data_IF_799528308345
#
_entry.id   IF_799528308345
#
_cell.length_a   1.000
_cell.length_b   1.000
_cell.length_c   1.000
_cell.angle_alpha   90.00
_cell.angle_beta   90.00
_cell.angle_gamma   90.00
#
_symmetry.space_group_name_H-M   'P 1'
#
loop_
_entity.id
_entity.type
_entity.pdbx_description
1 polymer ?
#
# COMPACT_ATOMS: atom_id res chain seq x y z
N UNK A 1 -20.60 -17.96 6.89
CA UNK A 1 -19.16 -18.42 6.32
C UNK A 1 -18.59 -17.70 7.51
N UNK A 2 -16.99 -18.30 7.40
CA UNK A 2 -15.81 -17.71 8.58
C UNK A 2 -16.26 -16.28 8.23
N UNK A 3 -15.73 -15.53 9.42
CA UNK A 3 -15.01 -13.92 9.46
C UNK A 3 -13.77 -14.46 8.85
N UNK A 4 -13.62 -13.60 7.88
CA UNK A 4 -11.75 -12.65 8.01
C UNK A 4 -11.82 -11.41 7.81
N UNK A 5 -10.56 -10.80 8.48
CA UNK A 5 -10.08 -9.89 8.08
C UNK A 5 -8.62 -9.91 6.89
N UNK A 6 -9.75 -8.92 5.98
CA UNK A 6 -8.48 -8.31 4.99
C UNK A 6 -7.27 -7.79 5.36
N UNK A 7 -5.94 -7.46 5.01
CA UNK A 7 -4.73 -7.09 5.33
C UNK A 7 -3.90 -6.88 3.71
N UNK A 8 -3.71 -5.87 3.43
CA UNK A 8 -3.06 -5.15 2.58
C UNK A 8 -1.67 -5.03 2.65
N UNK A 9 -0.59 -5.45 2.18
CA UNK A 9 0.72 -4.90 2.23
C UNK A 9 1.24 -4.11 0.52
N UNK A 10 1.28 -2.79 0.79
CA UNK A 10 2.21 -2.01 -0.40
C UNK A 10 3.44 -2.33 -0.67
N UNK A 11 3.55 -2.95 -1.63
CA UNK A 11 5.15 -3.25 -2.58
C UNK A 11 5.40 -2.77 -3.85
N UNK A 12 6.31 -2.42 -4.16
CA UNK A 12 7.15 -1.71 -5.22
C UNK A 12 6.33 -2.66 -6.42
N UNK A 13 5.75 -2.36 -7.32
CA UNK A 13 5.01 -3.14 -8.29
C UNK A 13 6.14 -3.76 -9.19
N UNK A 14 6.04 -5.08 -9.01
CA UNK A 14 6.59 -6.45 -9.78
C UNK A 14 7.84 -6.92 -8.83
N UNK A 15 8.05 -6.52 -7.38
CA UNK A 15 8.50 -7.33 -6.92
C UNK A 15 7.69 -8.05 -5.38
N UNK A 16 6.92 -8.26 -5.92
CA UNK A 16 5.71 -9.07 -4.89
C UNK A 16 6.15 -10.43 -4.33
N UNK A 17 6.48 -10.75 -4.84
CA UNK A 17 7.41 -12.26 -5.30
C UNK A 17 8.73 -12.24 -3.80
N UNK A 18 9.46 -11.34 -4.06
CA UNK A 18 10.78 -11.09 -3.38
C UNK A 18 10.17 -10.24 -1.99
N UNK A 19 8.68 -9.43 -2.08
CA UNK A 19 8.44 -9.02 -0.18
C UNK A 19 7.38 -10.04 0.07
N UNK A 20 6.83 -11.00 -0.57
CA UNK A 20 6.30 -12.45 0.20
C UNK A 20 7.22 -12.90 0.58
N UNK A 21 8.78 -13.48 0.25
CA UNK A 21 9.71 -14.31 0.62
C UNK A 21 9.92 -13.43 2.06
N UNK A 22 10.12 -12.27 2.07
CA UNK A 22 10.68 -11.61 3.16
C UNK A 22 9.59 -11.37 4.13
N UNK A 23 8.08 -12.04 4.26
CA UNK A 23 7.49 -11.42 5.13
C UNK A 23 7.90 -12.48 6.26
N UNK A 24 7.70 -11.83 7.76
CA UNK A 24 7.79 -12.56 9.12
C UNK A 24 6.80 -14.07 8.72
N UNK A 25 7.61 -15.01 8.97
CA UNK A 25 7.39 -16.65 8.69
C UNK A 25 5.82 -16.73 9.41
N UNK A 26 6.16 -16.44 10.88
CA UNK A 26 4.91 -16.43 11.79
C UNK A 26 3.49 -15.59 10.84
N UNK A 27 3.86 -14.60 10.41
CA UNK A 27 2.50 -13.80 9.45
C UNK A 27 1.70 -14.90 8.79
N UNK A 28 2.81 -15.13 7.72
CA UNK A 28 2.63 -16.53 6.90
C UNK A 28 2.00 -17.53 6.88
N UNK A 29 2.34 -18.07 8.47
CA UNK A 29 1.43 -19.45 8.82
C UNK A 29 0.43 -18.85 9.58
N UNK A 30 0.31 -17.70 9.95
CA UNK A 30 -1.63 -17.65 10.32
C UNK A 30 -2.18 -16.98 9.56
N UNK A 31 -1.65 -16.56 8.42
CA UNK A 31 -2.76 -16.24 7.48
C UNK A 31 -3.37 -17.49 6.67
N UNK A 32 -4.64 -17.38 5.95
CA UNK A 32 -5.41 -18.66 5.18
C UNK A 32 -5.43 -18.29 4.29
N UNK A 33 -5.08 -17.31 3.87
CA UNK A 33 -4.66 -17.22 2.61
C UNK A 33 -3.93 -16.09 2.04
N UNK A 34 -2.99 -16.23 0.91
CA UNK A 34 -1.69 -15.14 0.68
C UNK A 34 -2.27 -14.75 -0.82
N UNK A 35 -2.90 -14.21 -1.15
CA UNK A 35 -3.40 -13.71 -2.56
C UNK A 35 -2.34 -12.42 -3.08
N UNK A 36 -1.34 -12.56 -4.29
CA UNK A 36 -1.24 -11.17 -5.04
C UNK A 36 -0.76 -11.64 -6.38
N UNK A 37 -1.07 -10.19 -7.39
CA UNK A 37 -0.76 -10.80 -8.38
C UNK A 37 0.65 -10.15 -8.95
N UNK A 38 1.36 -10.58 -9.55
CA UNK A 38 2.39 -9.54 -10.33
C UNK A 38 2.15 -8.28 -10.66
N UNK A 39 2.24 -7.24 -10.43
CA UNK A 39 2.25 -6.01 -10.81
C UNK A 39 1.48 -5.49 -9.69
N UNK A 40 0.41 -5.86 -9.28
CA UNK A 40 -0.82 -5.30 -8.85
C UNK A 40 0.14 -4.08 -7.55
N UNK A 41 0.91 -4.13 -6.65
CA UNK A 41 1.60 -3.26 -5.66
C UNK A 41 1.12 -3.58 -4.75
N UNK A 42 0.57 -4.88 -4.37
CA UNK A 42 -0.23 -5.00 -2.91
C UNK A 42 0.17 -6.60 -3.05
N UNK A 43 0.48 -7.02 -1.53
CA UNK A 43 0.22 -8.22 -1.37
C UNK A 43 -1.04 -8.52 -0.35
N UNK A 44 -2.05 -9.21 -0.65
CA UNK A 44 -3.50 -9.78 0.40
C UNK A 44 -3.13 -10.59 1.44
N UNK A 45 -3.36 -10.17 2.48
CA UNK A 45 -3.32 -11.64 3.37
C UNK A 45 -4.45 -11.93 3.99
N UNK A 46 -5.12 -12.77 4.06
CA UNK A 46 -6.39 -12.82 5.04
C UNK A 46 -6.11 -13.87 5.81
N UNK A 47 -6.80 -13.18 7.19
CA UNK A 47 -6.65 -14.21 8.33
C UNK A 47 -7.91 -14.47 9.12
N UNK A 48 -8.25 -15.34 9.34
CA UNK A 48 -9.41 -15.73 10.01
C UNK A 48 -10.27 -15.57 11.19
N UNK A 49 -11.32 -14.69 11.26
CA UNK A 49 -11.52 -14.50 12.85
C UNK A 49 -12.56 -15.19 13.50
N UNK A 50 -12.56 -15.56 14.51
CA UNK A 50 -13.21 -16.15 15.26
C UNK A 50 -14.50 -15.21 16.27
N UNK A 51 -16.12 -16.46 15.64
CA UNK A 51 -16.75 -15.33 16.77
C UNK A 51 -16.68 -16.19 17.90
N UNK A 52 -16.48 -15.80 18.95
CA UNK A 52 -16.91 -16.09 20.62
C UNK A 52 -18.46 -16.28 20.69
N UNK A 53 -19.00 -18.13 20.43
CA UNK A 53 -20.38 -17.91 20.63
C UNK A 53 -20.84 -18.27 21.91
N UNK A 54 -19.79 -18.07 23.03
CA UNK A 54 -20.13 -18.18 24.26
C UNK A 54 -20.99 -16.95 25.04
N UNK A 55 -20.66 -15.76 24.27
CA UNK A 55 -20.99 -14.67 24.55
C UNK A 55 -22.41 -14.49 24.13
N UNK A 56 -23.37 -14.57 24.63
CA UNK A 56 -24.85 -15.61 23.83
C UNK A 56 -25.60 -13.58 23.40
N UNK A 57 -24.77 -12.85 23.50
CA UNK A 57 -25.83 -11.52 23.06
C UNK A 57 -24.92 -11.43 21.66
N UNK A 58 -25.77 -11.07 20.60
CA UNK A 58 -25.65 -11.08 19.44
C UNK A 58 -25.14 -9.49 18.64
N UNK A 59 -24.89 -8.87 19.87
CA UNK A 59 -23.33 -8.03 19.43
C UNK A 59 -22.14 -8.32 19.47
N UNK A 60 -21.87 -9.60 19.64
CA UNK A 60 -20.31 -9.99 19.60
C UNK A 60 -19.67 -9.56 18.37
N UNK A 61 -18.32 -8.76 18.49
CA UNK A 61 -17.50 -8.00 17.60
C UNK A 61 -16.48 -9.47 17.08
N UNK A 62 -16.24 -9.91 15.87
CA UNK A 62 -15.63 -10.69 15.60
C UNK A 62 -14.06 -10.31 16.01
N UNK A 63 -13.62 -11.59 17.21
CA UNK A 63 -12.13 -11.39 17.51
C UNK A 63 -11.19 -11.87 16.89
N UNK A 64 -9.97 -10.93 16.18
CA UNK A 64 -9.10 -11.38 15.67
C UNK A 64 -8.08 -12.53 16.61
N UNK A 65 -7.20 -13.09 16.54
CA UNK A 65 -6.55 -14.40 17.65
C UNK A 65 -5.42 -13.11 17.71
N UNK A 66 -5.01 -13.19 18.85
CA UNK A 66 -4.29 -12.37 19.46
C UNK A 66 -2.70 -12.61 18.99
N UNK A 67 -2.32 -13.97 18.74
CA UNK A 67 -1.19 -14.09 18.04
C UNK A 67 -0.97 -13.26 16.79
N UNK A 68 -1.73 -13.02 16.14
CA UNK A 68 -2.09 -12.47 15.03
C UNK A 68 -1.99 -10.88 15.34
N UNK A 69 -2.63 -10.60 15.88
CA UNK A 69 -2.42 -8.96 16.77
C UNK A 69 -0.87 -9.10 16.90
N UNK A 70 -0.41 -9.74 17.88
CA UNK A 70 1.14 -9.68 18.20
C UNK A 70 2.04 -9.47 16.62
N UNK A 71 1.75 -10.62 15.84
CA UNK A 71 2.31 -10.67 14.83
C UNK A 71 2.27 -8.91 13.64
N UNK A 72 1.27 -8.33 13.89
CA UNK A 72 0.81 -7.42 13.32
C UNK A 72 1.43 -5.94 14.01
N UNK A 73 1.76 -6.01 15.70
CA UNK A 73 1.90 -4.69 16.22
C UNK A 73 3.44 -5.04 15.94
N UNK A 74 4.40 -6.05 15.72
CA UNK A 74 5.74 -6.93 15.73
C UNK A 74 5.85 -5.79 14.13
N UNK A 75 4.87 -6.64 12.83
CA UNK A 75 5.24 -5.50 11.78
C UNK A 75 5.20 -4.10 11.89
N UNK A 76 4.21 -3.55 12.40
CA UNK A 76 3.80 -1.79 12.98
C UNK A 76 5.75 -1.60 13.10
N UNK A 77 5.87 -2.18 14.38
CA UNK A 77 7.33 -1.86 15.16
C UNK A 77 8.74 -1.83 14.14
N UNK A 78 8.18 -2.57 13.63
CA UNK A 78 9.63 -3.25 12.71
C UNK A 78 9.17 -3.99 11.22
N UNK A 79 8.77 -2.90 10.37
CA UNK A 79 8.07 -3.31 9.16
C UNK A 79 9.51 -3.52 7.97
N UNK A 80 9.37 -4.93 7.50
CA UNK A 80 10.25 -5.42 6.51
C UNK A 80 10.76 -4.13 5.68
N UNK A 81 11.60 -3.91 4.87
CA UNK A 81 12.11 -2.56 4.00
C UNK A 81 11.65 -3.12 2.85
N UNK A 82 10.89 -3.98 2.47
CA UNK A 82 10.25 -4.33 0.92
C UNK A 82 8.59 -3.57 1.00
N UNK A 83 8.13 -3.30 2.36
CA UNK A 83 6.64 -2.91 2.18
C UNK A 83 6.49 -1.02 2.70
N UNK A 84 6.26 -0.98 1.61
CA UNK A 84 5.84 0.76 1.45
C UNK A 84 4.40 1.25 2.51
N UNK A 85 4.08 0.27 2.76
CA UNK A 85 2.77 0.51 4.02
C UNK A 85 2.26 -0.68 4.17
N UNK A 86 0.98 -0.53 5.15
CA UNK A 86 0.39 -1.63 5.72
C UNK A 86 -1.08 -1.08 6.20
N UNK A 87 -2.29 -1.67 5.67
CA UNK A 87 -3.79 -1.45 5.91
C UNK A 87 -4.25 -2.36 6.29
N UNK A 88 -5.52 -2.11 7.14
CA UNK A 88 -6.28 -3.14 7.06
C UNK A 88 -7.49 -2.70 6.82
N UNK A 89 -8.17 -3.90 5.58
CA UNK A 89 -9.39 -4.06 5.31
C UNK A 89 -10.54 -3.92 6.09
N UNK A 90 -11.47 -2.76 5.53
CA UNK A 90 -12.58 -2.38 6.29
C UNK A 90 -13.86 -3.21 5.23
N UNK A 91 -13.86 -3.00 4.15
CA UNK A 91 -14.76 -3.83 3.31
C UNK A 91 -14.40 -3.40 1.82
N UNK A 92 -15.61 -3.98 1.09
CA UNK A 92 -14.89 -3.26 -0.79
C UNK A 92 -16.35 -2.96 -1.45
N UNK A 93 -16.00 -2.34 -1.92
CA UNK A 93 -17.24 -1.60 -2.88
C UNK A 93 -17.52 -1.95 -4.22
N UNK A 94 -18.73 -2.32 -4.65
CA UNK A 94 -18.72 -2.36 -5.79
C UNK A 94 -19.19 -1.47 -6.89
N UNK A 95 -18.84 -0.93 -7.68
CA UNK A 95 -19.36 0.69 -8.53
C UNK A 95 -19.46 0.12 -10.01
N UNK A 96 -20.44 -0.23 -10.39
CA UNK A 96 -20.72 0.47 -12.08
C UNK A 96 -19.91 1.16 -12.52
N UNK A 97 -18.94 0.98 -13.73
CA UNK A 97 -18.54 1.76 -14.23
C UNK A 97 -19.48 3.07 -14.90
N UNK A 98 -20.63 3.05 -14.83
CA UNK A 98 -21.79 4.11 -15.94
C UNK A 98 -21.78 5.47 -14.44
N UNK A 99 -21.39 4.66 -13.26
CA UNK A 99 -21.59 5.84 -12.08
C UNK A 99 -20.06 6.55 -12.47
N UNK A 100 -19.25 5.98 -12.69
CA UNK A 100 -17.92 6.90 -13.40
C UNK A 100 -18.15 7.57 -14.07
N UNK A 101 -18.80 7.40 -15.04
CA UNK A 101 -18.60 8.56 -16.22
C UNK A 101 -19.27 10.00 -16.08
N UNK A 102 -20.27 10.07 -14.50
CA UNK A 102 -20.67 11.29 -14.18
C UNK A 102 -20.35 11.56 -12.83
N UNK A 103 -19.61 12.42 -12.64
CA UNK A 103 -18.63 12.93 -11.31
C UNK A 103 -19.50 13.23 -10.32
N UNK A 104 -21.24 14.14 -10.79
CA UNK A 104 -22.39 14.57 -9.76
C UNK A 104 -22.97 13.06 -9.17
N UNK A 105 -22.63 11.91 -9.52
CA UNK A 105 -23.17 10.55 -9.80
C UNK A 105 -22.48 10.09 -8.37
N UNK A 106 -21.39 9.95 -8.38
CA UNK A 106 -20.46 9.84 -7.39
C UNK A 106 -20.39 10.74 -6.31
N UNK A 107 -20.71 11.75 -6.12
CA UNK A 107 -21.08 12.67 -5.05
C UNK A 107 -21.83 12.51 -4.23
N UNK A 108 -23.36 12.38 -5.01
CA UNK A 108 -24.58 12.09 -4.47
C UNK A 108 -24.66 10.47 -3.76
N UNK A 109 -23.58 9.70 -4.32
CA UNK A 109 -23.42 8.31 -4.07
C UNK A 109 -23.11 8.12 -2.51
N UNK A 110 -21.82 9.14 -2.05
CA UNK A 110 -21.32 9.52 -0.86
C UNK A 110 -22.67 9.85 0.12
N UNK A 111 -23.27 10.81 -0.95
CA UNK A 111 -24.21 11.78 0.37
C UNK A 111 -25.56 10.72 0.66
N UNK A 112 -26.00 10.08 -0.02
CA UNK A 112 -27.02 9.06 0.21
C UNK A 112 -26.96 8.21 1.19
N UNK A 113 -25.71 7.51 1.51
CA UNK A 113 -25.47 6.65 2.76
C UNK A 113 -26.29 7.55 3.85
N UNK A 114 -25.82 8.71 3.63
CA UNK A 114 -26.35 9.29 5.27
C UNK A 114 -27.82 9.93 5.60
N UNK A 115 -28.24 9.96 4.59
CA UNK A 115 -29.65 10.52 4.31
C UNK A 115 -31.22 9.09 5.03
N UNK A 116 -30.58 7.93 4.82
CA UNK A 116 -31.48 6.97 5.31
C UNK A 116 -31.36 6.10 6.91
N UNK A 117 -31.06 7.13 7.10
CA UNK A 117 -30.69 7.04 9.16
C UNK A 117 -32.11 8.28 9.35
N UNK A 118 -31.89 9.26 8.55
CA UNK A 118 -32.91 10.24 8.90
C UNK A 118 -33.95 10.21 8.68
N UNK A 119 -34.68 9.34 7.96
CA UNK A 119 -36.14 8.98 7.59
C UNK A 119 -36.98 8.24 8.41
N UNK A 120 -36.31 6.95 8.85
CA UNK A 120 -37.14 6.20 10.08
C UNK A 120 -37.67 6.91 11.14
N UNK A 121 -37.66 8.06 11.51
CA UNK A 121 -38.17 8.88 13.25
C UNK A 121 -39.12 10.17 12.61
N UNK A 122 -39.84 9.93 11.35
CA UNK A 122 -41.31 11.01 11.62
C UNK A 122 -41.79 10.42 10.48
N UNK A 123 -42.95 9.61 10.83
CA UNK A 123 -44.03 9.34 10.39
C UNK A 123 -45.12 9.87 11.19
N UNK A 124 -45.45 10.74 11.74
CA UNK A 124 -46.44 11.05 12.48
C UNK A 124 -47.23 11.88 11.95
N UNK A 125 -48.57 11.91 11.25
CA UNK A 125 -49.84 11.96 10.04
C UNK A 125 -49.73 13.58 10.52
N UNK A 126 -50.19 14.36 9.53
CA UNK A 126 -51.02 15.65 9.23
C UNK A 126 -51.43 15.41 7.79
N UNK A 127 -52.54 14.70 7.84
CA UNK A 127 -53.87 15.14 6.82
C UNK A 127 -53.95 16.69 6.51
N UNK A 128 -53.85 17.45 5.53
CA UNK A 128 -54.73 19.12 5.57
C UNK A 128 -55.10 19.17 4.16
N UNK A 129 -56.49 19.82 4.36
CA UNK A 129 -57.19 19.92 3.03
C UNK A 129 -56.89 20.41 1.89
N UNK A 130 -56.85 20.24 0.40
CA UNK A 130 -57.20 21.25 -0.78
C UNK A 130 -57.85 22.33 -0.97
N UNK A 131 -57.64 23.32 -1.47
CA UNK A 131 -58.33 24.09 -2.30
C UNK A 131 -57.89 24.15 -3.81
N UNK A 132 -59.01 24.26 -5.00
CA UNK A 132 -58.57 24.27 -6.36
C UNK A 132 -58.17 25.81 -7.13
N UNK A 133 -57.39 26.06 -7.51
CA UNK A 133 -57.30 26.96 -8.02
C UNK A 133 -57.01 26.96 -9.70
N UNK A 134 -57.33 26.89 -10.50
CA UNK A 134 -56.97 26.72 -12.54
C UNK A 134 -56.34 28.02 -12.98
N UNK A 135 -55.08 27.56 -13.44
CA UNK A 135 -54.83 28.39 -15.01
C UNK A 135 -53.87 27.25 -15.61
N UNK A 136 -54.14 27.61 -17.19
CA UNK A 136 -53.64 26.65 -18.10
C UNK A 136 -51.77 27.96 -18.49
N UNK A 137 -50.88 26.67 -18.79
CA UNK A 137 -49.70 27.15 -19.36
C UNK A 137 -48.64 26.59 -19.58
N UNK A 138 -48.15 25.87 -21.20
CA UNK A 138 -47.10 24.94 -21.48
C UNK A 138 -46.58 24.56 -21.07
N UNK A 139 -46.95 23.06 -21.53
CA UNK A 139 -45.96 22.25 -21.53
C UNK A 139 -44.76 22.24 -22.21
N UNK A 140 -43.64 23.10 -21.38
CA UNK A 140 -42.26 22.32 -21.31
C UNK A 140 -42.11 21.47 -21.10
N UNK A 141 -42.16 20.05 -21.09
CA UNK A 141 -41.81 19.34 -20.37
C UNK A 141 -40.06 19.36 -19.62
N UNK A 142 -39.62 20.05 -19.23
CA UNK A 142 -38.61 20.43 -18.17
C UNK A 142 -38.87 19.07 -17.39
N UNK A 143 -37.71 17.44 -18.13
CA UNK A 143 -37.16 16.96 -16.94
C UNK A 143 -36.77 17.46 -15.71
N UNK A 144 -37.62 17.46 -14.52
CA UNK A 144 -37.18 17.71 -13.28
C UNK A 144 -36.07 17.34 -13.00
N UNK A 145 -35.00 18.24 -12.76
CA UNK A 145 -33.90 17.82 -12.38
C UNK A 145 -34.01 17.00 -10.78
N UNK A 146 -34.94 17.07 -9.93
CA UNK A 146 -35.12 16.31 -8.98
C UNK A 146 -35.54 15.17 -8.98
N UNK A 147 -36.03 14.88 -10.37
CA UNK A 147 -36.87 13.31 -10.34
C UNK A 147 -35.52 12.87 -11.14
N UNK A 148 -34.74 13.35 -12.10
CA UNK A 148 -33.05 12.42 -12.44
C UNK A 148 -32.62 12.15 -11.56
N UNK A 149 -32.03 13.34 -10.26
CA UNK A 149 -31.39 12.71 -9.25
C UNK A 149 -32.15 11.67 -8.28
N UNK A 150 -33.27 11.78 -8.32
CA UNK A 150 -33.84 10.54 -7.40
C UNK A 150 -34.19 9.55 -8.19
N UNK A 151 -33.86 9.20 -9.73
CA UNK A 151 -33.75 8.38 -10.25
C UNK A 151 -32.38 8.01 -10.81
N UNK A 152 -31.29 8.57 -11.00
CA UNK A 152 -29.58 8.30 -9.97
C UNK A 152 -29.77 7.69 -8.51
N UNK A 153 -30.21 8.39 -7.25
CA UNK A 153 -30.27 8.14 -6.03
C UNK A 153 -30.82 6.60 -6.27
N UNK A 154 -32.05 6.58 -6.51
CA UNK A 154 -32.81 5.11 -7.13
C UNK A 154 -31.95 3.76 -7.49
N UNK A 155 -31.02 4.19 -8.47
CA UNK A 155 -30.04 3.20 -8.88
C UNK A 155 -28.73 2.86 -8.64
N UNK A 156 -28.35 3.97 -7.02
CA UNK A 156 -27.27 4.35 -5.99
C UNK A 156 -27.89 3.22 -5.25
N UNK A 157 -28.97 3.33 -4.24
CA UNK A 157 -29.22 2.56 -3.78
C UNK A 157 -29.45 0.72 -3.99
N UNK A 158 -29.56 0.70 -5.12
CA UNK A 158 -28.86 -1.11 -5.64
C UNK A 158 -27.64 -1.54 -5.21
N UNK A 159 -26.74 -0.79 -5.26
CA UNK A 159 -25.40 -0.90 -4.74
C UNK A 159 -25.26 -1.84 -3.28
N UNK A 160 -25.49 -2.88 -3.28
CA UNK A 160 -24.98 -3.29 -1.98
C UNK A 160 -23.37 -4.35 -2.62
N UNK A 161 -22.52 -4.63 -1.57
CA UNK A 161 -22.16 -3.44 -0.40
C UNK A 161 -21.29 -2.39 0.28
N UNK A 162 -21.79 -1.17 0.42
CA UNK A 162 -20.37 -0.45 0.80
C UNK A 162 -20.56 -1.44 2.23
N UNK A 163 -19.44 -0.75 2.76
CA UNK A 163 -19.19 -1.32 4.34
C UNK A 163 -19.82 -0.92 5.21
N UNK A 164 -20.31 -1.19 6.42
CA UNK A 164 -21.38 -1.29 7.01
C UNK A 164 -20.55 -0.78 8.47
N UNK A 165 -21.08 -0.34 9.33
CA UNK A 165 -21.18 0.07 10.95
C UNK A 165 -20.26 -0.84 11.39
N UNK A 166 -20.13 -2.02 11.23
CA UNK A 166 -19.55 -3.38 11.86
C UNK A 166 -18.07 -3.56 11.27
N UNK A 167 -18.21 -3.63 10.40
CA UNK A 167 -17.05 -3.48 9.41
C UNK A 167 -16.00 -2.34 9.45
N UNK A 168 -16.66 -1.15 9.54
CA UNK A 168 -15.66 -0.37 10.09
C UNK A 168 -15.23 -0.85 11.76
N UNK A 169 -15.85 -0.91 12.79
CA UNK A 169 -15.94 -0.95 14.21
C UNK A 169 -14.80 -2.19 13.97
N UNK A 170 -14.75 -3.17 13.53
CA UNK A 170 -13.83 -4.34 13.64
C UNK A 170 -12.94 -3.84 13.50
N UNK A 171 -12.36 -3.13 11.76
CA UNK A 171 -11.29 -3.10 11.59
C UNK A 171 -10.62 -1.84 12.80
N UNK A 172 -11.44 -0.93 12.98
CA UNK A 172 -11.01 0.29 14.46
C UNK A 172 -10.25 -0.81 15.46
N UNK A 173 -11.01 -1.64 15.67
CA UNK A 173 -10.95 -2.69 17.01
C UNK A 173 -9.72 -2.77 16.69
N UNK A 174 -9.19 -3.47 15.72
CA UNK A 174 -8.31 -4.43 15.19
C UNK A 174 -6.97 -3.14 15.43
N UNK A 175 -7.69 -2.19 14.61
CA UNK A 175 -6.33 -1.53 14.57
C UNK A 175 -6.00 -0.63 15.85
N UNK A 176 -6.97 -0.26 16.53
CA UNK A 176 -6.21 0.15 18.65
C UNK A 176 -5.41 -0.88 19.05
N UNK A 177 -6.14 -2.51 19.17
CA UNK A 177 -5.20 -3.21 19.34
C UNK A 177 -3.87 -3.37 18.96
N UNK A 178 -3.70 -2.99 17.80
CA UNK A 178 -2.13 -3.13 17.03
C UNK A 178 -1.21 -2.64 17.42
N UNK A 179 -2.30 -1.11 17.50
CA UNK A 179 -1.61 0.16 18.00
C UNK A 179 -1.07 -0.16 19.65
N UNK A 180 -1.49 -0.63 19.93
CA UNK A 180 -1.65 -1.00 21.64
C UNK A 180 -0.34 -1.77 22.18
N UNK A 181 0.01 -2.87 21.07
CA UNK A 181 0.51 -3.47 21.50
C UNK A 181 2.12 -3.25 20.41
N UNK A 182 2.04 -2.22 19.44
CA UNK A 182 3.22 -1.97 18.60
C UNK A 182 4.34 -0.80 19.68
N UNK A 183 3.75 -0.80 20.59
CA UNK A 183 4.59 0.44 21.42
C UNK A 183 4.83 1.92 20.83
N UNK A 184 4.09 2.13 20.07
CA UNK A 184 4.14 3.43 19.09
C UNK A 184 4.03 4.40 20.13
N UNK A 185 4.42 5.65 20.18
CA UNK A 185 4.50 6.85 20.86
C UNK A 185 3.20 6.95 21.34
N UNK A 186 3.06 7.49 22.74
CA UNK A 186 1.96 8.28 23.62
C UNK A 186 1.11 8.87 22.99
N UNK A 187 1.34 9.89 21.65
CA UNK A 187 0.43 10.86 21.27
C UNK A 187 -0.88 9.99 20.88
N UNK A 188 -0.47 9.15 19.85
CA UNK A 188 -2.04 8.04 19.24
C UNK A 188 -2.66 7.32 20.35
N UNK A 189 -1.94 6.42 21.38
CA UNK A 189 -2.18 5.60 22.03
C UNK A 189 -3.42 6.46 23.02
N UNK A 190 -2.92 7.53 23.68
CA UNK A 190 -3.68 8.90 24.89
C UNK A 190 -5.02 9.31 23.31
N UNK A 191 -5.12 9.39 21.83
CA UNK A 191 -6.60 9.46 21.42
C UNK A 191 -7.00 8.60 21.36
N UNK A 192 -6.45 7.38 20.58
CA UNK A 192 -7.12 5.81 20.97
C UNK A 192 -7.85 5.36 21.84
N UNK A 193 -8.00 6.21 23.32
CA UNK A 193 -8.22 5.72 24.38
C UNK A 193 -7.49 4.68 25.11
N UNK A 194 -5.97 4.48 24.82
CA UNK A 194 -4.86 3.19 25.62
C UNK A 194 -4.73 4.15 26.61
N UNK A 195 -5.56 3.57 28.17
CA UNK A 195 -4.40 4.08 29.29
C UNK A 195 -3.64 3.22 29.83
N UNK A 196 -2.84 3.29 29.74
CA UNK A 196 -1.54 2.58 30.08
C UNK A 196 -1.16 2.98 31.98
N UNK A 197 -1.71 2.71 32.54
CA UNK A 197 -1.86 2.74 34.21
C UNK A 197 -2.15 3.91 35.06
N UNK A 198 -3.03 4.22 35.79
CA UNK A 198 -2.55 4.37 37.67
C UNK A 198 -2.72 5.85 37.49
N UNK A 199 -3.34 6.70 36.35
CA UNK A 199 -3.85 7.87 36.42
C UNK A 199 -5.49 8.49 36.63
N UNK A 200 -6.34 8.89 37.73
CA UNK A 200 -7.29 9.31 38.04
C UNK A 200 -7.23 11.10 37.75
N UNK A 201 -7.68 10.88 36.43
CA UNK A 201 -8.45 12.25 36.29
C UNK A 201 -8.97 12.39 34.53
N UNK A 202 -10.01 12.61 34.11
CA UNK A 202 -11.10 13.10 32.92
C UNK A 202 -9.98 13.78 32.44
N UNK A 203 -9.00 13.67 31.67
CA UNK A 203 -8.55 14.19 30.65
C UNK A 203 -9.36 14.57 29.31
N UNK A 204 -10.18 15.45 29.13
CA UNK A 204 -11.08 15.86 27.64
C UNK A 204 -9.65 14.72 26.30
N UNK A 205 -10.38 13.89 25.92
CA UNK A 205 -9.67 12.93 24.85
C UNK A 205 -9.55 13.72 23.91
N UNK A 206 -9.06 14.31 23.18
CA UNK A 206 -8.72 15.06 21.96
C UNK A 206 -9.56 13.99 20.87
N UNK A 207 -10.46 14.42 19.93
CA UNK A 207 -10.79 13.65 18.75
C UNK A 207 -9.73 13.03 17.90
N UNK A 208 -9.78 12.02 17.89
CA UNK A 208 -9.05 11.42 16.51
C UNK A 208 -9.42 12.52 15.23
N UNK A 209 -7.65 12.74 14.99
CA UNK A 209 -8.02 13.23 13.98
C UNK A 209 -7.77 12.02 12.22
N UNK A 210 -8.25 12.48 11.40
CA UNK A 210 -8.19 11.55 9.91
C UNK A 210 -8.01 12.10 9.14
N UNK A 211 -7.20 11.39 8.01
CA UNK A 211 -7.64 12.15 6.70
C UNK A 211 -7.86 11.08 5.49
N UNK A 212 -8.52 11.12 4.33
CA UNK A 212 -8.88 9.93 3.60
C UNK A 212 -8.14 10.20 2.09
N UNK A 213 -7.47 9.39 1.68
CA UNK A 213 -6.68 9.14 0.54
C UNK A 213 -7.02 7.92 -0.60
N UNK A 214 -6.95 8.42 -2.11
CA UNK A 214 -7.62 7.23 -2.66
C UNK A 214 -6.39 7.27 -3.81
N UNK A 215 -5.69 5.90 -4.24
CA UNK A 215 -5.12 5.62 -5.02
C UNK A 215 -6.28 5.09 -6.48
N UNK A 216 -5.75 5.80 -7.91
CA UNK A 216 -6.20 5.25 -8.73
C UNK A 216 -5.50 3.82 -9.39
N UNK A 217 -4.25 3.78 -9.14
CA UNK A 217 -3.31 3.02 -9.76
C UNK A 217 -3.10 2.99 -11.32
N UNK A 218 -3.85 2.03 -12.22
CA UNK A 218 -3.57 1.86 -13.71
C UNK A 218 -4.88 2.77 -13.81
N UNK A 219 -5.94 2.54 -13.52
CA UNK A 219 -7.36 3.16 -13.60
C UNK A 219 -7.52 3.84 -13.88
N UNK A 220 -7.84 4.42 -15.03
CA UNK A 220 -8.05 6.30 -15.99
C UNK A 220 -10.32 6.26 -15.71
N UNK A 221 -9.97 7.02 -15.11
CA UNK A 221 -11.77 7.41 -15.45
C UNK A 221 -11.86 8.60 -16.19
N UNK A 222 -12.82 9.36 -17.18
CA UNK A 222 -13.02 10.01 -17.23
C UNK A 222 -13.73 11.23 -16.44
N UNK A 223 -13.28 12.20 -16.18
CA UNK A 223 -14.17 13.19 -15.29
C UNK A 223 -14.37 13.50 -13.70
N UNK A 224 -13.97 12.20 -13.19
CA UNK A 224 -13.53 12.12 -12.03
C UNK A 224 -12.22 12.42 -11.62
N UNK A 225 -12.15 13.13 -10.28
CA UNK A 225 -10.91 13.32 -9.81
C UNK A 225 -10.07 11.70 -8.54
N UNK A 226 -9.35 11.26 -8.09
CA UNK A 226 -8.83 10.78 -7.41
C UNK A 226 -9.16 11.63 -6.33
N UNK A 227 -9.17 12.79 -5.90
CA UNK A 227 -9.92 13.67 -4.82
C UNK A 227 -10.90 14.05 -4.62
N UNK A 228 -11.92 13.45 -5.67
CA UNK A 228 -13.14 13.76 -5.63
C UNK A 228 -13.96 12.09 -4.66
N UNK A 229 -12.68 11.01 -5.37
CA UNK A 229 -13.14 9.65 -4.59
C UNK A 229 -12.73 9.71 -3.09
N UNK A 230 -11.42 10.00 -2.26
CA UNK A 230 -11.43 10.50 -1.69
C UNK A 230 -11.85 11.13 -0.38
N UNK A 231 -12.87 12.08 -1.26
CA UNK A 231 -13.44 13.32 -0.52
C UNK A 231 -14.84 12.43 0.34
N UNK A 232 -15.20 11.96 -1.07
CA UNK A 232 -16.56 10.34 -0.53
C UNK A 232 -15.87 9.67 0.23
N UNK A 233 -14.83 9.17 0.47
CA UNK A 233 -14.43 8.09 1.87
C UNK A 233 -14.62 9.01 2.59
N UNK A 234 -13.74 10.31 2.65
CA UNK A 234 -13.88 11.09 4.02
C UNK A 234 -14.98 11.02 4.15
N UNK A 235 -16.10 11.16 3.79
CA UNK A 235 -17.24 11.52 4.35
C UNK A 235 -17.72 9.87 4.83
N UNK A 236 -17.71 8.95 3.95
CA UNK A 236 -18.11 7.65 4.90
C UNK A 236 -17.86 7.11 6.12
N UNK A 237 -16.39 7.63 6.04
CA UNK A 237 -15.73 7.66 7.62
C UNK A 237 -16.10 8.56 8.80
N UNK A 238 -16.75 10.10 8.05
CA UNK A 238 -17.34 11.40 9.08
C UNK A 238 -18.69 10.47 9.59
N UNK A 239 -19.81 9.58 9.00
CA UNK A 239 -20.63 9.22 9.40
C UNK A 239 -21.07 8.26 9.87
N UNK A 240 -19.78 7.23 9.92
CA UNK A 240 -19.73 6.06 11.25
C UNK A 240 -18.98 6.56 12.00
N UNK A 241 -18.11 7.87 12.19
CA UNK A 241 -17.48 8.32 13.17
C UNK A 241 -17.39 9.53 13.34
N UNK A 242 -18.85 10.32 13.64
CA UNK A 242 -19.01 11.76 14.08
C UNK A 242 -17.90 12.57 14.74
N UNK A 243 -17.51 11.75 15.53
CA UNK A 243 -16.61 12.52 16.49
C UNK A 243 -15.29 12.72 15.93
N UNK A 244 -14.48 12.29 14.81
CA UNK A 244 -13.64 12.56 14.27
C UNK A 244 -13.24 13.63 13.85
N UNK A 245 -12.13 14.30 13.90
CA UNK A 245 -11.67 15.54 12.60
C UNK A 245 -10.81 15.56 11.27
N UNK A 246 -11.62 16.17 10.55
CA UNK A 246 -10.33 16.37 9.10
C UNK A 246 -9.38 17.24 9.72
N UNK A 247 -8.21 16.26 9.45
CA UNK A 247 -7.00 17.03 8.64
C UNK A 247 -6.37 16.03 8.10
N UNK A 248 -5.77 16.98 7.01
CA UNK A 248 -5.09 16.86 5.73
C UNK A 248 -3.32 16.84 5.74
N UNK A 249 -2.77 17.48 7.06
CA UNK A 249 -1.40 17.14 7.57
C UNK A 249 -1.44 16.93 8.46
N UNK A 250 -1.66 16.59 9.56
CA UNK A 250 -1.22 15.75 10.73
C UNK A 250 -2.68 14.85 11.26
N UNK A 251 -2.72 13.99 10.63
CA UNK A 251 -3.78 13.06 10.87
C UNK A 251 -3.28 12.00 11.86
N UNK A 252 -4.13 11.18 12.79
CA UNK A 252 -3.99 10.47 13.34
C UNK A 252 -4.60 9.06 12.66
N UNK A 253 -5.42 8.91 11.82
CA UNK A 253 -5.91 7.54 10.90
C UNK A 253 -5.61 8.40 9.38
N UNK A 254 -5.32 7.42 8.50
CA UNK A 254 -5.79 7.40 7.56
C UNK A 254 -6.84 6.12 6.51
N UNK A 255 -8.00 7.06 5.84
CA UNK A 255 -8.80 6.22 5.12
C UNK A 255 -8.69 6.30 4.06
N UNK A 256 -8.20 4.54 3.73
CA UNK A 256 -7.13 4.40 2.36
C UNK A 256 -8.19 3.48 1.10
N UNK A 257 -8.89 4.62 0.36
CA UNK A 257 -9.12 3.41 -0.42
C UNK A 257 -8.17 3.36 -2.25
N UNK A 258 -8.24 2.24 -2.84
CA UNK A 258 -7.85 2.11 -4.03
C UNK A 258 -8.59 1.00 -5.10
N UNK A 259 -8.32 1.02 -6.04
CA UNK A 259 -9.06 -0.08 -7.09
C UNK A 259 -8.75 -1.30 -6.81
N UNK A 260 -9.28 -2.27 -6.63
CA UNK A 260 -8.65 -3.68 -7.17
C UNK A 260 -9.35 -3.85 -8.77
N UNK A 261 -7.95 -4.36 -9.53
CA UNK A 261 -7.72 -4.45 -10.22
C UNK A 261 -8.19 -6.39 -10.33
N UNK A 262 -9.25 -7.00 -11.01
CA UNK A 262 -9.31 -8.79 -10.99
C UNK A 262 -8.53 -9.22 -12.50
N UNK A 263 -7.39 -9.28 -11.86
CA UNK A 263 -6.13 -9.73 -12.37
C UNK A 263 -6.55 -11.13 -12.84
N UNK A 264 -6.82 -11.56 -14.29
CA UNK A 264 -6.85 -13.06 -14.22
C UNK A 264 -5.48 -13.90 -14.56
N UNK A 265 -4.90 -14.14 -13.08
CA UNK A 265 -3.97 -14.86 -12.86
C UNK A 265 -3.07 -14.69 -11.45
N UNK A 266 -3.76 -14.54 -10.55
CA UNK A 266 -3.36 -14.24 -9.07
C UNK A 266 -2.73 -15.51 -8.67
N UNK A 267 -1.71 -15.14 -7.85
CA UNK A 267 -1.15 -16.44 -7.28
C UNK A 267 -1.65 -16.37 -6.05
N UNK A 268 -2.24 -17.75 -5.70
CA UNK A 268 -3.02 -18.14 -4.30
C UNK A 268 -1.55 -18.84 -3.74
N UNK A 269 -0.85 -18.57 -2.59
CA UNK A 269 -0.04 -19.26 -2.08
C UNK A 269 -0.81 -19.74 -0.75
N UNK A 270 -1.50 -20.61 -0.82
CA UNK A 270 -2.25 -21.74 0.61
C UNK A 270 -0.77 -22.07 1.24
N UNK A 271 -1.30 -21.51 2.27
CA UNK A 271 -0.42 -21.72 3.84
C UNK A 271 0.33 -22.97 4.25
N UNK A 272 0.13 -23.99 3.38
CA UNK A 272 0.84 -25.23 3.17
C UNK A 272 2.59 -25.49 2.65
N UNK A 273 3.17 -23.90 2.95
CA UNK A 273 4.57 -23.62 2.07
C UNK A 273 5.48 -24.70 3.16
N UNK A 274 6.07 -25.61 2.32
CA UNK A 274 7.16 -26.56 2.54
C UNK A 274 7.94 -25.97 2.07
N UNK A 275 8.85 -25.86 2.83
CA UNK A 275 10.29 -24.75 2.35
C UNK A 275 11.09 -26.09 1.28
N UNK A 276 11.07 -25.16 0.19
CA UNK A 276 12.30 -25.58 -0.70
C UNK A 276 13.47 -25.95 0.35
N UNK A 277 13.98 -27.27 0.57
CA UNK A 277 15.05 -27.74 0.68
C UNK A 277 16.25 -27.29 -0.39
N UNK A 278 17.32 -26.52 0.61
CA UNK A 278 18.68 -26.01 -0.40
C UNK A 278 18.87 -27.20 -1.42
N UNK A 279 19.01 -26.79 -2.76
CA UNK A 279 19.43 -27.60 -4.08
C UNK A 279 20.26 -28.12 -3.71
N UNK A 280 20.59 -29.54 -3.27
CA UNK A 280 22.26 -30.32 -3.18
C UNK A 280 22.50 -30.24 -4.44
N UNK A 281 23.34 -30.00 -4.69
CA UNK A 281 24.29 -29.95 -6.64
C UNK A 281 24.01 -31.34 -6.37
N UNK A 282 23.21 -32.16 -7.73
CA UNK A 282 23.62 -33.57 -8.51
C UNK A 282 23.47 -33.15 -9.62
N UNK A 283 25.04 -32.94 -10.23
CA UNK A 283 24.80 -32.72 -11.11
C UNK A 283 24.66 -34.03 -12.64
N UNK A 284 23.94 -34.20 -13.29
CA UNK A 284 23.78 -34.95 -14.52
C UNK A 284 23.30 -34.21 -15.76
N UNK A 285 24.35 -34.21 -16.51
CA UNK A 285 23.70 -33.78 -17.92
C UNK A 285 23.23 -34.82 -18.36
N UNK A 286 21.77 -34.10 -19.12
CA UNK A 286 22.10 -34.16 -20.91
C UNK A 286 20.87 -33.38 -21.56
N UNK A 287 21.59 -33.09 -22.20
CA UNK A 287 21.47 -31.93 -23.31
C UNK A 287 19.87 -31.94 -23.87
N UNK A 288 19.02 -31.02 -23.91
CA UNK A 288 17.79 -31.34 -24.60
C UNK A 288 17.78 -29.54 -25.03
N UNK A 289 17.73 -29.44 -26.35
CA UNK A 289 18.16 -28.12 -27.06
C UNK A 289 17.30 -28.25 -27.65
N UNK A 290 15.73 -27.17 -26.80
CA UNK A 290 14.61 -26.41 -27.53
C UNK A 290 14.68 -25.57 -27.69
N UNK A 291 14.82 -25.16 -28.84
CA UNK A 291 14.11 -23.86 -29.90
C UNK A 291 13.30 -23.32 -28.66
N UNK A 292 13.82 -22.21 -28.55
CA UNK A 292 12.98 -20.78 -28.09
C UNK A 292 12.69 -19.97 -29.09
N UNK A 293 11.69 -20.19 -30.28
CA UNK A 293 11.21 -19.15 -30.66
C UNK A 293 9.79 -18.81 -30.65
N UNK A 294 9.82 -17.80 -29.68
CA UNK A 294 8.18 -17.31 -29.50
C UNK A 294 8.17 -15.61 -30.24
N UNK A 295 7.31 -15.05 -30.72
CA UNK A 295 7.26 -13.84 -31.27
C UNK A 295 6.62 -13.07 -30.14
N UNK A 296 6.59 -11.79 -30.18
CA UNK A 296 6.41 -10.82 -29.67
C UNK A 296 4.84 -10.48 -29.84
N UNK A 297 4.29 -11.23 -28.64
CA UNK A 297 2.62 -11.28 -28.37
C UNK A 297 2.51 -10.04 -27.40
N UNK A 298 3.00 -9.86 -26.47
CA UNK A 298 2.47 -9.27 -25.31
C UNK A 298 2.87 -7.81 -25.37
N UNK A 299 2.88 -6.88 -26.35
CA UNK A 299 2.88 -5.51 -26.41
C UNK A 299 1.87 -5.20 -27.15
N UNK A 300 0.63 -6.08 -27.78
CA UNK A 300 -0.22 -5.87 -28.19
C UNK A 300 -1.49 -6.12 -27.43
N UNK A 301 -1.62 -6.92 -26.31
CA UNK A 301 -2.30 -7.38 -25.59
C UNK A 301 -3.02 -6.18 -24.50
N UNK A 302 -2.74 -4.89 -24.66
CA UNK A 302 -2.24 -3.81 -23.84
C UNK A 302 -3.31 -3.05 -24.33
N UNK A 303 -4.05 -3.38 -25.88
CA UNK A 303 -5.06 -2.61 -26.55
C UNK A 303 -6.17 -3.06 -26.62
N UNK A 304 -6.24 -4.03 -26.23
CA UNK A 304 -7.76 -4.91 -26.30
C UNK A 304 -7.99 -5.56 -24.94
N UNK A 305 -7.58 -5.31 -23.81
CA UNK A 305 -9.39 -5.29 -22.93
C UNK A 305 -10.61 -4.55 -23.68
N UNK A 306 -11.02 -5.15 -24.06
CA UNK A 306 -12.69 -4.97 -24.65
C UNK A 306 -13.58 -4.55 -23.46
N UNK A 307 -13.57 -3.75 -23.35
CA UNK A 307 -13.89 -2.56 -21.79
C UNK A 307 -15.30 -3.68 -21.93
N UNK A 308 -15.44 -4.22 -21.40
CA UNK A 308 -16.61 -5.21 -20.65
C UNK A 308 -17.30 -4.38 -19.97
N UNK A 309 -18.25 -3.37 -20.20
CA UNK A 309 -18.75 -1.90 -19.88
C UNK A 309 -19.57 -2.14 -18.56
N UNK A 310 -19.97 -3.50 -18.60
CA UNK A 310 -20.83 -4.12 -17.52
C UNK A 310 -20.25 -4.55 -16.56
N UNK A 311 -18.70 -4.73 -16.77
CA UNK A 311 -18.13 -5.44 -14.97
C UNK A 311 -17.72 -4.24 -13.85
N UNK A 312 -18.79 -4.34 -12.90
CA UNK A 312 -18.35 -3.28 -12.03
C UNK A 312 -17.02 -3.01 -11.86
N UNK A 313 -16.14 -2.02 -11.11
CA UNK A 313 -15.29 -2.08 -10.86
C UNK A 313 -15.03 -2.29 -9.04
N UNK A 314 -14.30 -3.07 -8.65
CA UNK A 314 -14.23 -3.18 -7.05
C UNK A 314 -12.91 -2.17 -6.27
N UNK A 315 -13.56 -1.53 -5.56
CA UNK A 315 -12.77 -0.52 -5.05
C UNK A 315 -12.68 -1.12 -3.51
N UNK A 316 -11.44 -1.61 -2.33
CA UNK A 316 -10.90 -1.83 -1.30
C UNK A 316 -10.96 -0.30 -0.70
N UNK A 317 -11.77 -0.44 0.66
CA UNK A 317 -11.15 0.57 1.82
C UNK A 317 -10.82 -0.29 2.85
N UNK A 318 -9.46 0.64 3.21
CA UNK A 318 -8.76 0.35 4.40
C UNK A 318 -8.49 1.21 5.17
N UNK A 319 -7.88 1.09 6.76
CA UNK A 319 -7.30 1.42 8.06
C UNK A 319 -6.16 1.65 7.15
N UNK A 320 -4.87 2.72 7.02
CA UNK A 320 -3.78 2.64 7.16
C UNK A 320 -3.00 2.76 8.62
N UNK A 321 -2.14 1.20 8.48
CA UNK A 321 -1.68 1.17 9.58
C UNK A 321 0.06 2.25 9.96
N UNK A 322 0.03 2.61 11.36
CA UNK A 322 1.26 3.28 11.61
C UNK A 322 2.43 2.72 11.35
N UNK A 323 2.67 2.04 10.54
CA UNK A 323 4.35 1.71 10.22
C UNK A 323 5.58 2.61 10.86
N UNK A 324 6.04 2.24 11.76
CA UNK A 324 7.26 2.96 12.34
C UNK A 324 8.69 3.09 11.50
N UNK A 325 8.41 3.54 10.56
CA UNK A 325 9.57 3.87 9.67
C UNK A 325 10.61 4.54 10.18
N UNK A 326 10.31 5.37 10.79
CA UNK A 326 11.50 6.61 11.63
C UNK A 326 12.24 5.43 12.67
N UNK A 327 11.86 4.16 12.66
CA UNK A 327 12.80 3.08 13.46
C UNK A 327 13.20 2.30 12.70
N UNK A 328 13.48 2.32 11.43
CA UNK A 328 14.26 1.74 10.79
C UNK A 328 15.18 2.41 10.14
N UNK A 329 16.15 2.40 10.37
CA UNK A 329 17.55 3.17 10.88
C UNK A 329 17.91 3.47 9.06
N UNK A 330 17.45 2.05 8.12
CA UNK A 330 17.63 1.87 6.83
C UNK A 330 16.92 2.28 5.97
N UNK A 331 15.85 3.05 6.34
CA UNK A 331 15.05 4.18 5.91
C UNK A 331 15.41 5.61 5.90
N UNK A 332 16.45 5.65 6.06
CA UNK A 332 16.83 7.38 6.70
C UNK A 332 17.45 8.07 5.35
N UNK A 333 17.03 8.85 4.61
CA UNK A 333 17.97 9.99 4.06
C UNK A 333 17.60 11.07 4.26
N UNK A 334 18.43 12.26 4.83
CA UNK A 334 18.26 13.20 5.15
C UNK A 334 17.76 14.31 3.81
N UNK A 335 18.66 13.74 2.57
CA UNK A 335 19.02 15.30 1.56
C UNK A 335 18.18 14.06 0.48
N UNK A 336 17.12 14.31 -0.66
CA UNK A 336 16.87 14.15 -1.58
C UNK A 336 17.53 14.63 -2.96
N UNK A 337 18.07 14.10 -4.36
CA UNK A 337 18.14 14.65 -5.78
C UNK A 337 17.17 14.62 -6.36
N UNK A 338 17.22 15.26 -7.47
CA UNK A 338 16.25 15.17 -8.46
C UNK A 338 15.12 14.14 -8.40
N UNK A 339 16.09 12.87 -9.03
CA UNK A 339 15.75 11.57 -9.46
C UNK A 339 15.82 10.80 -8.29
N UNK A 340 16.21 10.76 -7.09
CA UNK A 340 15.98 10.06 -6.11
C UNK A 340 15.38 8.85 -6.35
N UNK A 341 15.89 7.78 -6.35
CA UNK A 341 15.34 6.47 -6.01
C UNK A 341 14.81 6.09 -4.80
N UNK A 342 13.49 5.81 -4.75
CA UNK A 342 13.01 5.43 -3.08
C UNK A 342 14.12 3.98 -2.60
N UNK A 343 14.04 4.11 -1.27
CA UNK A 343 14.71 3.14 -0.51
C UNK A 343 14.30 1.59 -0.56
N UNK A 344 13.00 1.65 -0.17
CA UNK A 344 12.51 0.15 -0.83
C UNK A 344 12.29 -0.14 -2.08
N UNK A 345 12.77 0.25 -2.95
CA UNK A 345 13.42 -0.38 -4.46
C UNK A 345 14.68 -0.30 -4.47
N UNK A 346 15.23 0.64 -3.88
CA UNK A 346 16.92 -0.02 -3.77
C UNK A 346 16.98 -1.34 -3.46
N UNK A 347 16.70 -1.46 -1.83
CA UNK A 347 16.87 -2.62 -1.22
C UNK A 347 16.22 -3.66 -2.17
N UNK A 348 15.04 -3.67 -2.70
CA UNK A 348 14.64 -4.64 -3.72
C UNK A 348 14.92 -4.84 -5.00
N UNK A 349 15.98 -4.09 -5.77
CA UNK A 349 16.84 -4.39 -6.47
C UNK A 349 18.21 -5.21 -5.96
N UNK A 350 18.56 -4.34 -5.25
CA UNK A 350 19.72 -5.60 -4.54
C UNK A 350 18.82 -7.04 -3.87
N UNK A 351 18.29 -7.15 -3.35
CA UNK A 351 17.72 -8.42 -3.35
C UNK A 351 17.48 -9.21 -4.51
N UNK A 352 16.73 -8.42 -5.82
CA UNK A 352 16.93 -9.31 -6.72
C UNK A 352 18.28 -9.40 -7.76
N UNK A 353 18.74 -8.87 -7.15
CA UNK A 353 20.02 -9.08 -7.71
C UNK A 353 21.29 -10.32 -7.15
N UNK A 354 20.18 -10.87 -6.28
CA UNK A 354 21.23 -11.95 -5.11
C UNK A 354 22.59 -11.37 -4.82
N UNK A 355 22.84 -11.05 -4.45
CA UNK A 355 23.95 -10.23 -3.96
C UNK A 355 24.97 -11.35 -3.01
N UNK A 356 26.01 -11.63 -3.29
CA UNK A 356 26.99 -12.61 -2.94
C UNK A 356 28.06 -11.75 -1.45
N UNK A 357 28.20 -12.92 -0.49
CA UNK A 357 29.44 -11.96 -0.30
C UNK A 357 30.65 -12.21 -0.83
N UNK A 358 31.58 -10.75 -0.90
CA UNK A 358 32.72 -10.47 -1.37
C UNK A 358 32.10 -10.00 -2.88
N UNK A 359 30.93 -10.14 -3.32
CA UNK A 359 30.58 -9.24 -4.29
C UNK A 359 31.22 -7.36 -4.44
N UNK A 360 31.74 -6.96 -5.36
CA UNK A 360 31.64 -5.87 -6.13
C UNK A 360 30.80 -5.53 -6.83
N UNK A 361 30.06 -4.13 -6.35
CA UNK A 361 29.15 -4.05 -6.92
C UNK A 361 29.05 -2.43 -7.25
N UNK A 362 28.13 -2.37 -8.93
CA UNK A 362 28.63 -0.84 -9.01
C UNK A 362 26.72 0.03 -9.29
N UNK A 363 26.89 0.67 -9.16
CA UNK A 363 26.05 1.73 -9.50
C UNK A 363 26.11 2.87 -10.01
N UNK A 364 26.22 2.71 -11.73
CA UNK A 364 26.82 3.86 -12.63
C UNK A 364 26.25 4.92 -12.59
N UNK A 365 24.69 5.24 -12.41
CA UNK A 365 24.43 6.18 -11.78
C UNK A 365 23.79 6.74 -10.25
N UNK A 366 24.92 6.53 -9.76
CA UNK A 366 24.56 6.61 -7.82
C UNK A 366 23.69 7.54 -7.42
N UNK A 367 23.95 9.10 -8.47
CA UNK A 367 22.38 10.22 -7.86
C UNK A 367 23.40 10.54 -6.84
N UNK A 368 21.81 10.38 -5.08
CA UNK A 368 22.53 11.04 -4.20
C UNK A 368 23.10 9.56 -3.02
N UNK A 369 23.21 8.80 -3.94
CA UNK A 369 24.10 7.52 -3.38
C UNK A 369 23.00 6.23 -2.69
N UNK A 370 21.95 6.40 -2.94
CA UNK A 370 20.73 5.79 -2.70
C UNK A 370 21.05 3.85 -2.77
N UNK A 371 21.55 3.35 -4.08
CA UNK A 371 21.81 1.99 -3.74
C UNK A 371 23.07 1.74 -3.40
N UNK A 372 24.21 2.48 -3.33
CA UNK A 372 25.53 1.98 -3.08
C UNK A 372 24.80 2.14 -1.08
N UNK A 373 24.73 3.06 -0.71
CA UNK A 373 24.32 3.32 0.58
C UNK A 373 23.77 2.52 1.46
N UNK A 374 22.46 1.88 0.56
CA UNK A 374 21.42 0.74 1.23
C UNK A 374 22.42 -0.76 1.24
N UNK A 375 23.24 -1.19 -0.37
CA UNK A 375 23.91 -1.91 -0.36
C UNK A 375 24.65 -1.97 0.35
N UNK A 376 25.69 -1.90 1.04
CA UNK A 376 26.78 -1.58 2.12
C UNK A 376 26.49 -1.84 3.02
N UNK A 377 25.15 -1.21 3.68
CA UNK A 377 24.00 -1.74 4.95
C UNK A 377 23.67 -3.14 5.35
N UNK A 378 22.97 -3.83 3.79
CA UNK A 378 22.47 -4.82 4.15
C UNK A 378 23.41 -5.81 3.89
N UNK A 379 24.48 -5.58 2.96
CA UNK A 379 25.40 -6.50 2.49
C UNK A 379 26.96 -6.46 2.91
N UNK A 380 27.06 -6.19 4.23
CA UNK A 380 27.94 -5.50 4.79
C UNK A 380 29.44 -6.51 4.38
N UNK A 381 29.09 -7.65 4.34
CA UNK A 381 30.37 -8.43 3.14
C UNK A 381 30.78 -7.74 1.72
N UNK A 382 30.13 -7.17 0.70
CA UNK A 382 30.06 -7.13 -0.26
C UNK A 382 30.77 -5.75 -0.53
N UNK A 383 31.36 -4.99 -1.47
CA UNK A 383 31.77 -3.66 -2.17
C UNK A 383 31.07 -3.05 -2.57
N UNK A 384 30.63 -2.07 -2.11
CA UNK A 384 29.70 -0.85 -3.16
C UNK A 384 29.89 0.26 -3.38
N UNK A 385 30.49 0.29 -4.82
CA UNK A 385 30.72 1.73 -5.59
C UNK A 385 29.61 2.49 -6.16
N UNK A 386 30.04 3.40 -6.11
CA UNK A 386 28.78 4.57 -6.70
C UNK A 386 29.28 5.82 -7.99
N UNK A 387 29.61 5.45 -8.87
CA UNK A 387 29.67 6.53 -9.93
C UNK A 387 28.87 7.97 -9.99
N UNK A 388 28.81 8.98 -9.74
CA UNK A 388 27.90 10.16 -10.33
C UNK A 388 28.60 11.31 -10.98
N UNK A 389 28.23 11.80 -12.03
CA UNK A 389 28.67 13.24 -12.97
C UNK A 389 28.67 14.65 -12.03
N UNK A 390 27.41 14.70 -11.64
CA UNK A 390 27.02 15.74 -10.64
C UNK A 390 27.97 15.71 -9.30
N UNK A 391 28.88 17.07 -9.10
CA UNK A 391 29.27 16.83 -7.70
C UNK A 391 28.66 17.21 -6.96
N UNK A 392 27.83 17.69 -6.67
CA UNK A 392 26.84 18.29 -5.46
C UNK A 392 26.23 17.07 -5.27
N UNK A 393 25.89 15.96 -5.90
CA UNK A 393 24.94 14.54 -5.81
C UNK A 393 26.49 14.06 -4.89
N UNK A 394 27.29 14.05 -4.94
CA UNK A 394 28.33 13.10 -4.40
C UNK A 394 28.48 13.73 -2.88
N UNK A 395 28.36 15.21 -2.60
CA UNK A 395 28.51 15.92 -1.43
C UNK A 395 26.99 15.42 -0.83
N UNK A 396 25.96 15.37 -1.76
CA UNK A 396 24.52 15.04 -0.79
C UNK A 396 24.30 13.71 -0.71
N UNK A 397 25.22 12.76 -1.10
CA UNK A 397 25.16 11.36 -0.92
C UNK A 397 26.47 10.85 -0.25
N UNK A 398 27.07 12.11 0.87
CA UNK A 398 28.26 11.71 1.37
C UNK A 398 27.46 12.23 3.18
N UNK A 399 26.50 12.91 2.57
CA UNK A 399 25.65 14.05 3.83
C UNK A 399 24.85 12.57 3.97
N UNK A 400 24.38 11.65 2.89
CA UNK A 400 23.06 10.66 3.46
C UNK A 400 23.35 9.45 4.00
N UNK A 401 25.12 8.83 3.59
CA UNK A 401 25.64 7.61 4.22
C UNK A 401 26.28 7.84 5.57
N UNK A 402 26.54 9.51 5.78
CA UNK A 402 26.97 9.42 7.46
C UNK A 402 25.43 9.68 7.99
N UNK A 403 24.71 10.35 7.67
CA UNK A 403 23.45 9.90 8.64
C UNK A 403 22.70 8.63 8.73
N UNK A 404 23.21 7.56 7.72
CA UNK A 404 22.33 6.32 7.89
C UNK A 404 23.01 5.78 8.62
N UNK A 405 24.51 5.96 8.78
CA UNK A 405 25.41 5.52 9.53
C UNK A 405 25.51 5.71 10.95
N UNK A 406 24.97 6.68 11.50
CA UNK A 406 24.70 7.34 12.88
C UNK A 406 23.64 6.72 13.59
N UNK A 407 22.40 6.66 12.71
CA UNK A 407 21.33 5.88 12.81
C UNK A 407 21.21 4.33 12.92
N UNK A 408 22.32 3.72 12.37
CA UNK A 408 22.08 2.54 12.91
C UNK A 408 23.11 2.53 14.23
N UNK A 409 24.00 3.26 14.19
CA UNK A 409 24.99 2.88 15.70
C UNK A 409 24.24 3.49 16.77
N UNK A 410 23.15 4.39 16.48
CA UNK A 410 22.17 4.34 17.74
C UNK A 410 21.02 3.65 17.83
N UNK A 411 21.04 2.64 16.96
CA UNK A 411 20.23 1.39 17.26
C UNK A 411 20.40 0.29 17.17
N UNK A 412 22.04 -0.05 17.26
CA UNK A 412 23.29 -0.76 17.51
C UNK A 412 23.47 -1.13 18.87
N UNK A 413 23.18 -1.75 20.11
CA UNK A 413 23.81 -1.60 21.22
C UNK A 413 24.76 -2.90 20.81
N UNK A 414 25.58 -2.88 19.56
CA UNK A 414 26.54 -3.89 19.38
C UNK A 414 27.88 -3.14 19.06
N UNK A 415 29.10 -3.94 19.57
CA UNK A 415 30.16 -3.30 19.71
C UNK A 415 31.56 -3.51 18.29
N UNK A 416 30.60 -4.03 17.13
CA UNK A 416 31.43 -4.32 16.17
C UNK A 416 31.16 -3.07 15.09
N UNK A 417 31.93 -1.94 14.73
CA UNK A 417 31.79 -1.36 13.58
C UNK A 417 31.89 -1.64 12.29
N UNK A 418 31.03 -2.22 11.68
CA UNK A 418 30.95 -2.76 10.16
C UNK A 418 31.55 -2.06 9.34
N UNK A 419 33.17 -1.58 9.28
CA UNK A 419 32.98 -0.79 7.85
C UNK A 419 32.87 -0.77 6.80
N UNK A 420 31.73 -1.82 5.90
CA UNK A 420 31.23 -1.84 5.06
C UNK A 420 30.80 -0.09 4.73
N UNK A 421 31.17 0.53 3.52
CA UNK A 421 31.36 2.03 3.81
C UNK A 421 30.88 1.97 1.94
N UNK A 422 29.36 2.26 1.40
CA UNK A 422 29.51 2.75 -0.03
C UNK A 422 30.62 3.59 -0.75
N UNK A 423 31.42 3.54 -1.59
CA UNK A 423 32.35 4.63 -1.88
C UNK A 423 31.79 5.32 -3.38
N UNK A 424 31.29 6.32 -2.74
CA UNK A 424 31.11 7.51 -4.34
C UNK A 424 32.37 7.63 -4.68
N UNK A 425 32.46 8.04 -6.07
CA UNK A 425 33.53 8.51 -7.25
C UNK A 425 32.51 9.60 -8.01
N UNK A 426 33.12 10.77 -8.12
CA UNK A 426 33.17 11.29 -9.45
C UNK A 426 33.55 10.85 -10.67
N UNK A 427 32.41 10.14 -11.45
CA UNK A 427 32.75 9.86 -13.01
C UNK A 427 31.55 9.90 -13.53
N UNK A 428 31.99 9.57 -15.32
CA UNK A 428 31.05 9.63 -16.06
C UNK A 428 30.98 7.89 -16.30
N UNK A 429 29.73 7.89 -16.50
CA UNK A 429 28.80 6.35 -16.51
C UNK A 429 29.06 5.73 -17.98
N UNK A 430 29.49 6.51 -18.93
CA UNK A 430 29.95 6.69 -20.67
C UNK A 430 31.58 6.36 -20.77
N UNK A 431 31.98 6.23 -19.43
CA UNK A 431 33.41 5.96 -19.66
C UNK A 431 33.74 5.15 -18.32
N UNK A 432 33.39 3.94 -17.44
CA UNK A 432 33.82 3.59 -16.40
C UNK A 432 35.00 3.35 -16.39
N UNK A 433 35.80 3.83 -14.79
CA UNK A 433 36.67 4.26 -14.64
C UNK A 433 37.27 3.52 -13.92
N UNK A 434 37.30 1.96 -14.68
CA UNK A 434 37.51 0.33 -13.93
C UNK A 434 38.12 -0.53 -15.11
N UNK A 435 38.52 -1.34 -14.47
CA UNK A 435 38.98 -2.40 -15.37
C UNK A 435 37.97 -3.54 -15.69
N UNK A 436 38.21 -4.18 -16.30
CA UNK A 436 37.61 -5.56 -16.89
C UNK A 436 37.61 -6.02 -15.50
N UNK A 437 36.58 -7.11 -15.71
CA UNK A 437 36.53 -8.08 -14.94
C UNK A 437 37.03 -7.96 -13.04
N UNK A 438 36.72 -6.34 -13.50
CA UNK A 438 37.21 -5.50 -11.47
C UNK A 438 35.61 -5.46 -10.68
N UNK A 439 34.24 -6.03 -11.27
CA UNK A 439 32.75 -5.81 -10.87
C UNK A 439 32.33 -6.94 -11.02
N UNK A 440 31.74 -7.52 -10.19
CA UNK A 440 30.75 -8.46 -10.39
C UNK A 440 29.19 -8.30 -10.65
N UNK A 441 29.10 -7.33 -10.45
CA UNK A 441 27.54 -7.03 -10.31
C UNK A 441 27.23 -5.28 -10.63
N UNK A 442 26.55 -5.23 -11.60
CA UNK A 442 26.33 -3.37 -12.25
C UNK A 442 24.39 -3.61 -11.78
N UNK A 443 24.27 -2.63 -11.18
CA UNK A 443 22.86 -2.21 -10.17
C UNK A 443 22.38 -0.93 -10.48
N UNK A 444 21.69 -0.21 -11.40
CA UNK A 444 21.90 0.91 -11.40
C UNK A 444 19.92 1.50 -11.50
N UNK A 445 19.82 2.27 -11.01
CA UNK A 445 18.61 3.39 -11.49
C UNK A 445 18.75 4.32 -12.69
N UNK A 446 18.80 4.08 -13.65
CA UNK A 446 19.29 5.13 -14.67
C UNK A 446 17.83 6.45 -14.81
N UNK A 447 18.70 7.54 -15.16
CA UNK A 447 17.44 8.45 -15.52
C UNK A 447 16.47 8.49 -16.69
N UNK A 448 15.24 9.14 -16.48
CA UNK A 448 14.62 9.57 -17.59
C UNK A 448 14.83 10.53 -17.96
N UNK A 449 15.02 10.79 -18.95
CA UNK A 449 15.04 12.30 -19.74
C UNK A 449 13.63 12.03 -20.69
N UNK A 450 13.31 13.21 -20.50
CA UNK A 450 11.80 13.52 -21.90
C UNK A 450 12.22 12.80 -22.97
N UNK A 451 12.56 12.15 -23.41
CA UNK A 451 12.68 11.91 -25.41
C UNK A 451 13.75 10.88 -25.55
N UNK A 452 14.26 10.40 -24.53
CA UNK A 452 15.27 8.98 -24.75
C UNK A 452 13.68 7.96 -24.24
N UNK A 453 14.26 6.53 -24.97
CA UNK A 453 12.85 5.65 -24.69
C UNK A 453 14.16 4.32 -23.95
N UNK A 454 14.59 4.67 -23.20
CA UNK A 454 15.60 4.24 -22.30
C UNK A 454 14.69 3.70 -20.57
N UNK A 455 13.84 2.92 -20.63
CA UNK A 455 13.09 2.18 -19.47
C UNK A 455 13.48 0.80 -19.24
N UNK A 456 14.59 0.67 -18.11
CA UNK A 456 15.02 0.08 -17.89
C UNK A 456 16.03 -0.03 -16.58
N UNK A 457 15.33 -0.62 -15.90
CA UNK A 457 15.90 -0.60 -14.42
C UNK A 457 17.07 -2.29 -14.74
N UNK A 458 18.34 -1.72 -14.93
CA UNK A 458 18.52 -3.03 -15.09
C UNK A 458 19.92 -3.47 -14.36
N UNK A 459 19.41 -4.78 -13.29
CA UNK A 459 20.58 -5.36 -12.87
C UNK A 459 21.32 -6.53 -13.89
N UNK A 460 22.46 -6.05 -14.24
CA UNK A 460 23.44 -7.26 -15.29
C UNK A 460 24.22 -7.96 -14.34
N UNK A 461 23.96 -9.19 -14.59
CA UNK A 461 25.17 -9.97 -13.60
C UNK A 461 26.19 -10.86 -14.85
N UNK A 462 27.24 -10.55 -14.90
CA UNK A 462 28.30 -11.04 -16.07
C UNK A 462 28.41 -12.68 -15.86
N UNK A 463 27.65 -13.43 -16.01
CA UNK A 463 27.57 -14.96 -16.24
C UNK A 463 28.79 -14.87 -17.28
N UNK A 464 30.03 -14.47 -17.70
CA UNK A 464 30.97 -15.37 -18.18
C UNK A 464 31.12 -14.44 -19.90
N UNK A 465 32.07 -13.94 -20.11
CA UNK A 465 32.67 -13.50 -21.25
C UNK A 465 33.80 -14.50 -21.30
#
# INVERSE_FOLDING_TARGET
MPAFIDLFLAVPIGFEDIAVQRLPRALITLAADIEYATRSGYIHLRFPMYIDETIADLATEPILNDQVIDKLAALVRDPPISIFNAYIGVGQLSIPQQVLSKPEDLMNFSMAGSHNKLQEHSKEDNVFLTEPGQGPSDTSVTLDQSTLAKQSMQRLTTMQPCPNDRQWLSALSIFRRVCARSQLSEPLAVRLGYRTGSASRAAPTLPIRFRASFDRGNIQHKGIRSQDVAAALGGMAGDVFPEWKVDLKVYDIEVMGWWIEKTQGSTHVKSNYCPVESRSQSENHASKKTRLDQPQEEQHSRQLQVENKDNPLQMQISLTLPLAFSNCPHRYRPVDGRTSLKIEIAYNLLTFANIQPGDVVLDACAGVGTLPIVGAIHYPQSLFLGLELVPENIDKAATNAEAMAQRQDQTAKRTLRSHSRASLLLGDARVIPLRSDSVDLIISGIVKTKGALFSYLCAFSFLSY
#
